data_IF_037820266178
#
_entry.id   IF_037820266178
#
_cell.length_a   1.000
_cell.length_b   1.000
_cell.length_c   1.000
_cell.angle_alpha   90.00
_cell.angle_beta   90.00
_cell.angle_gamma   90.00
#
_symmetry.space_group_name_H-M   'P 1'
#
loop_
_entity.id
_entity.type
_entity.pdbx_description
1 polymer ?
#
# COMPACT_ATOMS: atom_id res chain seq x y z
N UNK A 1 11.06 -1.70 28.00
CA UNK A 1 10.88 -0.03 26.68
C UNK A 1 11.33 -0.70 25.77
N UNK A 2 10.61 -0.13 24.40
CA UNK A 2 11.11 -1.03 23.28
C UNK A 2 12.31 0.52 22.37
N UNK A 3 13.59 0.15 22.26
CA UNK A 3 14.05 0.97 21.69
C UNK A 3 14.13 1.55 20.57
N UNK A 4 14.06 3.00 19.85
CA UNK A 4 13.70 3.14 18.27
C UNK A 4 14.58 2.57 17.32
N UNK A 5 15.32 1.75 17.21
CA UNK A 5 15.88 0.79 16.53
C UNK A 5 14.81 -0.51 16.30
N UNK A 6 14.67 -0.95 17.73
CA UNK A 6 13.39 -1.96 17.99
C UNK A 6 12.03 -1.65 17.32
N UNK A 7 11.77 -0.46 17.31
CA UNK A 7 10.52 -0.04 16.14
C UNK A 7 10.72 0.25 14.92
N UNK A 8 12.10 0.36 14.47
CA UNK A 8 12.39 0.27 13.22
C UNK A 8 12.18 -0.72 12.09
N UNK A 9 13.01 -1.78 12.99
CA UNK A 9 12.90 -3.54 12.67
C UNK A 9 11.51 -3.89 12.62
N UNK A 10 10.62 -3.54 14.02
CA UNK A 10 9.19 -3.79 13.86
C UNK A 10 8.51 -3.74 12.32
N UNK A 11 9.12 -2.37 11.91
CA UNK A 11 8.18 -1.32 11.08
C UNK A 11 8.45 -2.18 9.22
N UNK A 12 10.17 -2.53 9.78
CA UNK A 12 10.63 -2.85 7.73
C UNK A 12 10.07 -4.87 8.44
N UNK A 13 9.99 -5.30 9.26
CA UNK A 13 9.34 -6.96 9.39
C UNK A 13 8.03 -7.07 8.68
N UNK A 14 7.19 -5.80 9.48
CA UNK A 14 5.85 -5.99 8.92
C UNK A 14 5.32 -5.31 7.47
N UNK A 15 6.54 -4.28 6.90
CA UNK A 15 6.39 -3.97 5.49
C UNK A 15 7.04 -5.42 4.67
N UNK A 16 7.99 -6.20 4.81
CA UNK A 16 8.25 -7.40 4.01
C UNK A 16 6.95 -8.47 4.14
N UNK A 17 7.01 -8.37 5.44
CA UNK A 17 5.77 -9.47 5.51
C UNK A 17 4.62 -8.65 4.46
N UNK A 18 4.18 -7.26 4.97
CA UNK A 18 2.96 -6.99 4.15
C UNK A 18 3.01 -7.42 2.81
N UNK A 19 4.55 -7.03 1.85
CA UNK A 19 5.14 -7.39 0.54
C UNK A 19 4.72 -8.73 0.38
N UNK A 20 5.05 -9.78 0.81
CA UNK A 20 5.31 -10.99 0.51
C UNK A 20 3.99 -11.74 0.53
N UNK A 21 3.10 -11.35 1.18
CA UNK A 21 1.90 -11.64 1.44
C UNK A 21 0.87 -11.45 0.64
N UNK A 22 0.72 -10.05 -0.19
CA UNK A 22 0.66 -9.25 -1.17
C UNK A 22 0.99 -9.66 -2.76
N UNK A 23 2.42 -10.16 -2.36
CA UNK A 23 2.76 -10.87 -4.01
C UNK A 23 2.23 -12.47 -4.21
N UNK A 24 1.83 -13.20 -2.89
CA UNK A 24 1.39 -14.29 -2.39
C UNK A 24 -0.48 -14.21 -3.46
N UNK A 25 -0.74 -13.44 -2.90
CA UNK A 25 -2.39 -13.51 -3.32
C UNK A 25 -2.59 -13.13 -4.71
N UNK A 26 -1.77 -12.19 -5.58
CA UNK A 26 -1.62 -12.36 -6.71
C UNK A 26 -1.33 -13.56 -7.46
N UNK A 27 -0.22 -14.86 -7.01
CA UNK A 27 0.12 -15.22 -7.49
C UNK A 27 -0.76 -16.70 -7.04
N UNK A 28 -1.71 -16.54 -5.79
CA UNK A 28 -3.05 -17.46 -5.92
C UNK A 28 -4.15 -17.08 -6.42
N UNK A 29 -3.85 -16.14 -7.44
CA UNK A 29 -5.47 -15.94 -7.60
C UNK A 29 -6.14 -16.50 -8.52
N UNK A 30 -5.81 -17.83 -9.32
CA UNK A 30 -6.51 -18.72 -9.97
C UNK A 30 -7.17 -19.66 -8.87
N UNK A 31 -6.98 -19.95 -7.78
CA UNK A 31 -7.59 -20.63 -6.68
C UNK A 31 -8.00 -20.09 -5.33
N UNK A 32 -9.33 -19.53 -6.51
CA UNK A 32 -10.21 -18.80 -5.59
C UNK A 32 -10.15 -18.82 -3.55
N UNK A 33 -10.33 -20.55 -3.21
CA UNK A 33 -10.34 -20.79 -1.67
C UNK A 33 -9.23 -20.11 -0.77
N UNK A 34 -8.20 -20.05 -1.65
CA UNK A 34 -6.77 -20.22 -1.50
C UNK A 34 -6.34 -18.58 -1.69
N UNK A 35 -6.51 -17.75 -2.65
CA UNK A 35 -6.59 -16.31 -2.79
C UNK A 35 -7.64 -15.48 -1.59
N UNK A 36 -8.43 -15.86 -1.21
CA UNK A 36 -9.64 -15.23 -0.37
C UNK A 36 -8.61 -15.17 0.94
N UNK A 37 -8.20 -16.49 1.11
CA UNK A 37 -7.11 -16.82 2.75
C UNK A 37 -5.82 -15.79 2.41
N UNK A 38 -5.56 -15.69 1.23
CA UNK A 38 -4.20 -14.80 1.25
C UNK A 38 -4.53 -13.27 1.39
N UNK A 39 -5.52 -13.15 0.69
CA UNK A 39 -5.90 -11.48 0.89
C UNK A 39 -6.28 -11.37 2.56
N UNK A 40 -7.30 -11.80 3.25
CA UNK A 40 -7.24 -11.70 4.88
C UNK A 40 -6.07 -11.82 5.69
N UNK A 41 -4.93 -12.55 5.06
CA UNK A 41 -3.83 -12.12 5.60
C UNK A 41 -2.98 -11.32 5.54
N UNK A 42 -2.72 -10.55 4.48
CA UNK A 42 -2.80 -9.42 3.49
C UNK A 42 -3.59 -8.39 4.11
N UNK A 43 -4.58 -8.01 4.52
CA UNK A 43 -5.68 -7.21 5.42
C UNK A 43 -4.96 -7.27 6.82
N UNK A 44 -5.06 -8.34 7.21
CA UNK A 44 -4.74 -8.30 8.81
C UNK A 44 -2.93 -7.68 8.76
N UNK A 45 -1.79 -8.14 8.62
CA UNK A 45 -0.71 -7.74 8.35
C UNK A 45 -0.82 -6.24 7.82
N UNK A 46 -1.42 -5.59 6.70
CA UNK A 46 -1.49 -4.57 6.39
C UNK A 46 -2.33 -3.25 7.35
N UNK A 47 -2.79 -4.28 8.23
CA UNK A 47 -3.56 -3.59 9.11
C UNK A 47 -2.84 -3.32 10.49
N UNK A 48 -2.03 -4.29 10.90
CA UNK A 48 -0.60 -4.33 11.38
C UNK A 48 0.14 -3.49 11.10
N UNK A 49 0.56 -3.51 9.93
CA UNK A 49 1.80 -2.28 9.56
C UNK A 49 1.30 -1.27 9.82
N UNK A 50 -0.04 -0.61 9.48
CA UNK A 50 -0.24 0.37 9.95
C UNK A 50 -0.53 1.00 11.17
N UNK A 51 -0.80 0.39 11.72
CA UNK A 51 -1.02 0.67 13.36
C UNK A 51 0.86 0.47 13.93
N UNK A 52 1.61 -0.21 13.72
CA UNK A 52 2.88 -0.55 14.07
C UNK A 52 3.47 1.26 13.28
N UNK A 53 3.47 1.45 12.42
CA UNK A 53 3.88 2.85 11.34
C UNK A 53 3.53 3.93 12.05
N UNK A 54 2.24 4.32 12.67
CA UNK A 54 1.26 5.61 13.48
C UNK A 54 2.22 5.44 14.86
N UNK A 55 2.02 4.17 15.21
CA UNK A 55 2.96 4.08 17.25
C UNK A 55 4.47 4.77 16.85
N UNK A 56 5.00 4.36 15.53
CA UNK A 56 6.52 4.87 15.34
C UNK A 56 6.39 6.05 15.16
N UNK A 57 5.70 7.09 14.43
CA UNK A 57 5.86 8.40 14.78
C UNK A 57 5.96 9.02 15.53
N UNK A 58 5.50 8.63 16.53
CA UNK A 58 5.56 9.27 18.02
C UNK A 58 6.38 8.95 18.96
N UNK A 59 7.52 8.22 18.74
CA UNK A 59 8.11 7.24 19.82
C UNK A 59 9.82 7.78 18.57
N UNK A 60 9.41 7.96 17.45
CA UNK A 60 10.80 7.95 16.63
C UNK A 60 10.97 9.66 16.16
N UNK A 61 11.65 10.36 17.02
CA UNK A 61 12.23 11.61 16.93
C UNK A 61 13.05 11.99 16.02
N UNK A 62 13.95 10.95 15.90
CA UNK A 62 15.35 11.35 14.88
C UNK A 62 15.19 11.39 13.23
N UNK A 63 15.71 11.69 12.18
CA UNK A 63 15.43 11.46 10.92
C UNK A 63 14.75 10.16 10.86
N UNK A 64 15.21 9.02 11.35
CA UNK A 64 14.69 7.56 11.23
C UNK A 64 12.99 7.86 10.97
N UNK A 65 12.47 8.86 11.65
CA UNK A 65 11.13 8.93 11.41
C UNK A 65 10.08 9.00 10.01
N UNK A 66 10.92 9.30 8.58
CA UNK A 66 11.38 9.49 7.41
C UNK A 66 10.32 8.05 7.06
N UNK A 67 11.01 6.72 7.81
CA UNK A 67 10.59 5.66 7.42
C UNK A 67 9.05 5.29 7.73
N UNK A 68 8.58 5.39 8.91
CA UNK A 68 7.41 5.37 9.03
C UNK A 68 6.08 6.39 8.27
N UNK A 69 7.07 7.45 8.05
CA UNK A 69 6.20 8.40 6.75
C UNK A 69 6.03 7.76 5.60
N UNK A 70 6.99 7.19 5.16
CA UNK A 70 7.00 6.44 3.94
C UNK A 70 5.83 5.15 3.78
N UNK A 71 6.08 4.22 4.93
CA UNK A 71 4.81 3.06 4.98
C UNK A 71 3.84 3.84 5.24
N UNK A 72 3.05 4.93 5.91
CA UNK A 72 1.95 5.23 6.14
C UNK A 72 1.43 5.68 4.58
N UNK A 73 2.49 6.42 3.97
CA UNK A 73 2.28 6.73 2.46
C UNK A 73 1.89 5.93 1.66
N UNK A 74 2.78 5.02 1.96
CA UNK A 74 2.42 3.84 0.78
C UNK A 74 0.91 3.02 1.36
N UNK A 75 0.62 2.73 2.47
CA UNK A 75 -0.78 2.31 2.80
C UNK A 75 -1.98 2.89 2.63
N UNK A 76 -1.77 4.74 2.41
CA UNK A 76 -3.20 5.26 2.18
C UNK A 76 -3.81 4.89 0.98
N UNK A 77 -3.41 4.78 -0.29
CA UNK A 77 -4.00 4.59 -1.57
C UNK A 77 -4.38 2.84 -1.69
N UNK A 78 -3.96 2.07 -0.52
CA UNK A 78 -3.98 0.62 -0.65
C UNK A 78 -5.19 0.29 0.33
N UNK A 79 -5.76 0.77 1.49
CA UNK A 79 -6.62 1.17 2.17
C UNK A 79 -8.04 1.71 1.33
N UNK A 80 -7.07 2.74 0.48
CA UNK A 80 -9.20 3.16 0.17
C UNK A 80 -9.27 2.39 -1.04
N UNK A 81 -8.17 1.51 -2.00
CA UNK A 81 -8.39 0.37 -2.75
C UNK A 81 -8.84 -0.64 -2.26
N UNK A 82 -8.68 -1.11 -0.98
CA UNK A 82 -9.65 -2.50 -0.31
C UNK A 82 -10.68 -2.00 -0.04
N UNK A 83 -11.46 -0.64 0.35
CA UNK A 83 -12.65 0.11 0.72
C UNK A 83 -13.77 -0.19 -0.57
N UNK A 84 -13.45 0.44 -1.78
CA UNK A 84 -13.66 0.23 -2.98
C UNK A 84 -14.30 -0.90 -2.93
N UNK A 85 -13.30 -2.17 -2.79
CA UNK A 85 -13.30 -3.30 -3.28
C UNK A 85 -14.30 -4.15 -2.60
N UNK A 86 -14.51 -3.93 -0.81
CA UNK A 86 -15.43 -4.77 -0.07
C UNK A 86 -16.65 -3.94 -0.42
N UNK A 87 -16.64 -2.55 -0.39
CA UNK A 87 -17.95 -1.99 -0.70
C UNK A 87 -19.02 -2.27 -2.34
N UNK A 88 -17.83 -3.43 -2.56
CA UNK A 88 -18.24 -3.98 -4.28
C UNK A 88 -18.47 -2.87 -5.74
N UNK A 89 -17.14 -2.09 -5.10
CA UNK A 89 -17.31 -0.56 -6.47
C UNK A 89 -17.38 -1.24 -7.78
N UNK A 90 -17.55 -1.61 -8.76
CA UNK A 90 -17.97 -2.44 -10.10
C UNK A 90 -17.75 -1.37 -11.41
N UNK A 91 -17.85 -1.69 -12.82
CA UNK A 91 -18.26 -1.10 -13.78
C UNK A 91 -19.80 -0.44 -13.66
N UNK A 92 -20.61 -0.57 -13.08
CA UNK A 92 -21.77 -0.18 -13.22
C UNK A 92 -22.33 0.71 -11.65
N UNK A 93 -21.13 1.14 -10.82
CA UNK A 93 -21.22 1.61 -9.57
C UNK A 93 -21.31 3.17 -10.22
N UNK A 94 -22.30 4.07 -10.20
CA UNK A 94 -22.51 5.80 -10.87
C UNK A 94 -21.35 6.47 -9.79
N UNK A 95 -20.63 7.47 -11.34
CA UNK A 95 -19.85 8.15 -10.62
C UNK A 95 -18.16 7.27 -10.03
N UNK A 96 -17.86 5.79 -10.65
CA UNK A 96 -16.66 5.06 -10.28
C UNK A 96 -15.51 6.28 -10.98
N UNK A 97 -15.41 6.88 -11.67
CA UNK A 97 -14.41 7.85 -12.33
C UNK A 97 -14.03 8.81 -10.76
N UNK A 98 -14.11 9.24 -10.14
CA UNK A 98 -14.36 10.40 -9.09
C UNK A 98 -13.47 9.31 -8.45
N UNK A 99 -13.47 8.32 -7.76
CA UNK A 99 -12.86 6.94 -7.18
C UNK A 99 -11.54 6.94 -7.61
N UNK A 100 -11.26 6.78 -9.14
CA UNK A 100 -10.26 6.44 -10.02
C UNK A 100 -9.31 7.42 -10.04
N UNK A 101 -10.10 9.15 -9.89
CA UNK A 101 -8.86 10.18 -9.80
C UNK A 101 -8.73 10.57 -8.57
N UNK A 102 -9.30 9.80 -7.71
CA UNK A 102 -8.89 9.94 -5.69
C UNK A 102 -7.65 9.14 -5.54
N UNK A 103 -8.10 7.73 -5.99
CA UNK A 103 -6.66 6.93 -5.77
C UNK A 103 -5.43 7.76 -6.90
N UNK A 104 -5.58 7.70 -8.17
CA UNK A 104 -4.29 8.33 -8.75
C UNK A 104 -4.02 9.79 -8.26
N UNK A 105 -4.99 11.01 -7.84
CA UNK A 105 -4.03 11.53 -6.95
C UNK A 105 -3.15 11.01 -5.76
N UNK A 106 -3.46 10.55 -4.78
CA UNK A 106 -2.94 9.64 -3.84
C UNK A 106 -1.73 8.85 -4.11
N UNK A 107 -2.00 8.01 -4.94
CA UNK A 107 -0.44 7.39 -4.96
C UNK A 107 0.61 8.46 -6.13
N UNK A 108 0.03 9.50 -6.77
CA UNK A 108 0.95 10.43 -7.26
C UNK A 108 1.65 10.91 -6.11
N UNK A 109 0.74 11.55 -5.46
CA UNK A 109 1.35 12.32 -3.91
C UNK A 109 2.09 11.45 -3.49
N UNK A 110 1.60 10.20 -2.98
CA UNK A 110 2.15 9.11 -2.55
C UNK A 110 4.28 9.10 -3.24
N UNK A 111 4.12 8.93 -4.44
CA UNK A 111 5.68 9.14 -5.25
C UNK A 111 6.05 10.08 -4.88
N UNK A 112 5.78 11.07 -5.09
CA UNK A 112 6.28 12.52 -4.52
C UNK A 112 6.71 12.61 -2.98
N UNK A 113 6.14 11.86 -1.96
CA UNK A 113 6.69 12.08 -0.61
C UNK A 113 7.34 10.90 -0.41
N UNK A 114 7.20 9.15 -0.95
CA UNK A 114 8.16 8.60 -0.67
C UNK A 114 9.58 8.61 -1.27
N UNK A 115 9.23 9.28 -2.65
CA UNK A 115 10.81 10.41 -2.61
C UNK A 115 11.69 11.15 -2.13
N UNK A 116 10.80 11.85 -1.15
CA UNK A 116 10.91 12.79 -0.12
C UNK A 116 11.90 12.27 0.87
N UNK A 117 10.91 11.28 1.32
CA UNK A 117 11.25 10.32 2.35
C UNK A 117 12.75 9.74 2.26
N UNK A 118 12.84 8.69 0.90
CA UNK A 118 14.37 8.04 0.41
C UNK A 118 15.41 8.91 0.65
N UNK A 119 15.39 10.61 0.14
CA UNK A 119 16.26 11.68 0.22
C UNK A 119 16.99 12.03 1.61
N UNK A 120 15.60 11.64 2.39
CA UNK A 120 16.30 11.56 4.26
C UNK A 120 16.03 10.59 4.76
N UNK A 121 16.06 9.23 4.46
CA UNK A 121 15.91 7.77 5.27
C UNK A 121 17.93 7.54 5.19
N UNK A 122 18.44 7.15 6.30
CA UNK A 122 19.62 6.48 6.50
C UNK A 122 19.98 5.32 5.76
N UNK A 123 21.02 5.78 4.94
CA UNK A 123 21.84 4.01 4.41
C UNK A 123 20.43 3.19 4.04
N UNK A 124 21.32 2.30 4.70
CA UNK A 124 20.57 0.39 4.67
C UNK A 124 18.33 0.88 4.36
N UNK A 125 18.10 1.96 5.13
CA UNK A 125 16.84 1.81 5.39
C UNK A 125 16.26 2.45 4.19
N UNK A 126 17.29 3.11 3.47
CA UNK A 126 16.72 3.56 2.03
C UNK A 126 15.98 2.63 0.72
N UNK A 127 16.44 1.24 0.89
CA UNK A 127 15.68 0.35 0.61
C UNK A 127 14.10 0.04 0.36
N UNK A 128 13.76 0.58 1.90
CA UNK A 128 12.47 0.47 2.05
C UNK A 128 11.66 1.55 0.89
N UNK A 129 11.86 2.61 1.09
CA UNK A 129 10.97 3.39 0.46
C UNK A 129 10.73 3.07 -1.02
N UNK A 130 12.30 2.87 -1.59
CA UNK A 130 12.47 2.78 -3.03
C UNK A 130 11.45 1.00 -3.31
N UNK A 131 11.42 0.50 -2.94
CA UNK A 131 10.63 -0.67 -2.75
C UNK A 131 8.77 -0.65 -2.65
N UNK A 132 8.44 0.16 -1.42
CA UNK A 132 7.32 0.98 -1.27
C UNK A 132 6.78 1.51 -2.83
N UNK A 133 7.86 1.94 -3.64
CA UNK A 133 7.24 3.03 -4.82
C UNK A 133 7.49 1.84 -5.87
N UNK A 134 8.12 1.15 -6.24
CA UNK A 134 8.10 -0.24 -7.08
C UNK A 134 6.66 -0.76 -7.05
N UNK A 135 6.20 -1.42 -5.86
CA UNK A 135 4.86 -1.33 -5.19
C UNK A 135 3.84 -0.68 -5.55
N UNK A 136 3.88 0.65 -5.36
CA UNK A 136 2.93 1.38 -5.49
C UNK A 136 2.58 1.83 -7.26
N UNK A 137 3.85 1.96 -7.90
CA UNK A 137 4.06 1.51 -9.50
C UNK A 137 2.89 0.23 -10.33
N UNK A 138 3.50 -0.91 -9.20
CA UNK A 138 2.32 -2.04 -9.64
C UNK A 138 0.60 -1.22 -9.49
N UNK A 139 0.35 -1.56 -8.08
CA UNK A 139 -1.15 -1.03 -8.28
C UNK A 139 -1.49 0.26 -9.08
N UNK A 140 -0.55 1.34 -9.29
CA UNK A 140 -1.13 2.78 -10.05
C UNK A 140 -1.39 1.56 -11.78
N UNK A 141 -0.49 0.92 -12.41
CA UNK A 141 -0.61 0.26 -13.82
C UNK A 141 -1.98 -0.43 -13.43
N UNK A 142 -2.33 -1.48 -12.57
CA UNK A 142 -2.90 -1.70 -12.36
C UNK A 142 -4.24 -1.14 -12.15
N UNK A 143 -4.57 0.08 -11.79
CA UNK A 143 -5.55 1.05 -11.54
C UNK A 143 -5.91 1.39 -13.47
N UNK A 144 -4.82 1.46 -13.92
CA UNK A 144 -5.10 2.25 -15.44
C UNK A 144 -5.85 1.06 -16.16
N UNK A 145 -5.14 -0.49 -15.96
CA UNK A 145 -5.94 -1.47 -16.95
C UNK A 145 -7.55 -1.64 -15.95
N UNK A 146 -8.01 -1.72 -14.46
CA UNK A 146 -9.32 -2.00 -14.19
C UNK A 146 -10.21 -0.57 -14.95
N UNK A 147 -10.02 0.85 -14.76
CA UNK A 147 -10.52 1.92 -15.62
C UNK A 147 -10.28 1.87 -16.82
N UNK A 148 -9.46 1.79 -17.69
CA UNK A 148 -9.69 1.38 -18.68
C UNK A 148 -11.10 0.39 -19.54
N UNK A 149 -10.45 -0.64 -18.48
CA UNK A 149 -11.63 -1.84 -18.78
C UNK A 149 -12.60 -1.86 -18.68
N UNK A 150 -13.35 -0.57 -17.52
CA UNK A 150 -14.56 -0.48 -16.80
C UNK A 150 -15.19 0.62 -18.00
N UNK A 151 -14.49 1.13 -18.52
CA UNK A 151 -15.05 2.68 -19.80
C UNK A 151 -14.71 1.87 -21.00
N UNK A 152 -14.22 0.57 -21.25
CA UNK A 152 -14.96 -0.23 -22.72
C UNK A 152 -15.95 -0.44 -22.95
N UNK A 153 -16.84 0.02 -24.21
CA UNK A 153 -18.29 -0.54 -24.17
C UNK A 153 -18.11 -2.36 -24.42
N UNK A 154 -18.16 -3.01 -23.54
CA UNK A 154 -18.27 -4.54 -23.61
C UNK A 154 -19.90 -4.65 -23.35
N UNK A 155 -20.61 -4.03 -22.95
CA UNK A 155 -22.30 -4.11 -22.79
C UNK A 155 -22.90 -2.89 -23.31
N UNK A 156 -23.00 -3.00 -24.20
CA UNK A 156 -24.93 -2.37 -24.68
C UNK A 156 -24.75 -3.22 -25.36
#
# INVERSE_FOLDING_TARGET
MMTEKQLLYVNMGCVITFGLFLFLSFVTAEADATQGVMILISEIIGGLTLLCAIISLFYIKTDQRYMPVAILTFLIPWILFAIGYELGFDATTDYTWIWFIGLYLLLIAGFILMKTCYSKVLNAYKLVPAFLIFINGILFVYLIFIHIWWSLPFAD
#
